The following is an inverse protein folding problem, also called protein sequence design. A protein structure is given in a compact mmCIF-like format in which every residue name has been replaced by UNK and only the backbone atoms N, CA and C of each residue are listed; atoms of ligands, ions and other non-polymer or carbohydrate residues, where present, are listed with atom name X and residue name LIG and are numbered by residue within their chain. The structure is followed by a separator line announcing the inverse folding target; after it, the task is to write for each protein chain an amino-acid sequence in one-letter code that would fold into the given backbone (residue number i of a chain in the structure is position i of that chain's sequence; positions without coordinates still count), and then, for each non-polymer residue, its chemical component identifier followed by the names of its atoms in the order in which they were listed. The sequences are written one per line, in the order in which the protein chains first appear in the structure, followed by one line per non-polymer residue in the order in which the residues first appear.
data_IF_154678817829
#
_entry.id   IF_154678817829
#
_cell.length_a   1.000
_cell.length_b   1.000
_cell.length_c   1.000
_cell.angle_alpha   90.00
_cell.angle_beta   90.00
_cell.angle_gamma   90.00
#
_symmetry.space_group_name_H-M   'P 1'
#
loop_
_entity.id
_entity.type
_entity.pdbx_description
1 polymer ?
#
# COMPACT_ATOMS: atom_id res chain seq x y z
N UNK A 1 -0.85 -30.20 -0.37
CA UNK A 1 -2.55 -30.64 -0.46
C UNK A 1 -3.47 -29.39 -0.80
N UNK A 2 -2.13 -27.88 -1.07
CA UNK A 2 -3.43 -26.65 -1.24
C UNK A 2 -3.23 -26.09 -2.34
N UNK A 3 -2.81 -26.97 -3.79
CA UNK A 3 -3.02 -26.05 -4.67
C UNK A 3 -4.55 -26.49 -5.47
N UNK A 4 -5.65 -27.15 -4.81
CA UNK A 4 -6.39 -27.31 -5.46
C UNK A 4 -7.70 -26.74 -5.55
N UNK A 5 -7.47 -25.65 -4.59
CA UNK A 5 -8.77 -24.45 -3.66
C UNK A 5 -8.20 -23.35 -4.63
N UNK A 6 -7.41 -22.83 -5.42
CA UNK A 6 -7.30 -21.92 -6.03
C UNK A 6 -8.09 -21.95 -7.77
N UNK A 7 -8.32 -23.37 -7.90
CA UNK A 7 -8.78 -23.37 -9.74
C UNK A 7 -10.13 -23.19 -9.12
N UNK A 8 -11.26 -23.37 -8.26
CA UNK A 8 -12.87 -23.38 -8.04
C UNK A 8 -12.75 -21.74 -8.00
N UNK A 9 -12.04 -20.85 -7.75
CA UNK A 9 -12.44 -19.54 -7.42
C UNK A 9 -12.82 -18.82 -8.86
N UNK A 10 -11.86 -19.12 -9.95
CA UNK A 10 -11.70 -18.88 -10.99
C UNK A 10 -13.17 -18.60 -12.07
N UNK A 11 -13.91 -20.06 -11.86
CA UNK A 11 -15.29 -19.67 -12.65
C UNK A 11 -16.59 -18.76 -11.91
N UNK A 12 -16.26 -18.45 -10.86
CA UNK A 12 -17.48 -18.09 -10.04
C UNK A 12 -17.66 -16.62 -10.09
N UNK A 13 -16.42 -15.36 -10.66
CA UNK A 13 -17.03 -14.35 -10.79
C UNK A 13 -17.91 -13.80 -11.45
N UNK A 14 -18.77 -13.21 -11.55
CA UNK A 14 -19.54 -12.45 -12.16
C UNK A 14 -19.15 -11.67 -13.05
N UNK A 15 -19.31 -12.04 -14.65
CA UNK A 15 -18.95 -10.48 -15.70
C UNK A 15 -19.38 -9.38 -15.16
N UNK A 16 -20.29 -8.90 -14.51
CA UNK A 16 -20.77 -7.61 -14.34
C UNK A 16 -19.76 -6.81 -13.15
N UNK A 17 -19.68 -8.03 -12.26
CA UNK A 17 -18.76 -7.96 -11.18
C UNK A 17 -16.86 -7.93 -11.49
N UNK A 18 -16.19 -8.34 -12.27
CA UNK A 18 -15.45 -8.48 -13.19
C UNK A 18 -15.15 -6.63 -13.39
N UNK A 19 -16.49 -6.66 -14.53
CA UNK A 19 -16.20 -5.09 -14.93
C UNK A 19 -16.37 -4.34 -14.01
N UNK A 20 -16.99 -4.44 -12.88
CA UNK A 20 -16.94 -3.31 -12.14
C UNK A 20 -15.93 -3.19 -11.40
N UNK A 21 -15.10 -3.80 -10.94
CA UNK A 21 -14.07 -4.17 -10.08
C UNK A 21 -12.52 -3.58 -10.50
N UNK A 22 -12.70 -4.20 -12.66
CA UNK A 22 -11.65 -3.27 -13.14
C UNK A 22 -11.48 -1.80 -13.13
N UNK A 23 -13.01 -1.29 -13.68
CA UNK A 23 -13.29 -0.43 -13.76
C UNK A 23 -12.58 0.49 -12.23
N UNK A 24 -12.92 0.25 -11.57
CA UNK A 24 -12.62 0.99 -10.07
C UNK A 24 -11.05 0.87 -10.11
N UNK A 25 -10.23 -0.12 -10.07
CA UNK A 25 -8.82 -0.62 -10.29
C UNK A 25 -7.97 0.64 -11.24
N UNK A 26 -8.96 0.66 -12.65
CA UNK A 26 -8.01 1.32 -13.40
C UNK A 26 -8.47 2.87 -13.26
N UNK A 27 -9.10 2.91 -12.59
CA UNK A 27 -9.84 4.25 -12.51
C UNK A 27 -8.60 4.92 -11.15
N UNK A 28 -8.61 4.42 -10.08
CA UNK A 28 -7.13 4.66 -9.11
C UNK A 28 -5.99 4.64 -9.58
N UNK A 29 -5.95 3.93 -10.40
CA UNK A 29 -4.31 3.74 -10.88
C UNK A 29 -4.25 4.86 -11.81
N UNK A 30 -4.91 5.28 -12.64
CA UNK A 30 -5.05 6.71 -13.10
C UNK A 30 -4.85 7.77 -12.60
N UNK A 31 -5.64 7.64 -11.16
CA UNK A 31 -5.91 8.86 -10.25
C UNK A 31 -4.28 8.76 -10.00
N UNK A 32 -3.85 7.85 -9.16
CA UNK A 32 -2.23 7.98 -8.53
C UNK A 32 -1.61 8.13 -9.69
N UNK A 33 -1.70 7.34 -10.95
CA UNK A 33 -0.36 8.01 -11.85
C UNK A 33 -0.35 9.07 -12.29
N UNK A 34 -1.91 10.00 -12.41
CA UNK A 34 -1.73 11.39 -12.51
C UNK A 34 -0.92 11.85 -11.58
N UNK A 35 -0.98 11.95 -10.04
CA UNK A 35 -0.80 12.41 -8.73
C UNK A 35 0.87 12.50 -8.96
N UNK A 36 0.95 11.05 -8.89
CA UNK A 36 2.36 10.50 -8.89
C UNK A 36 3.43 11.39 -9.55
N UNK A 37 3.03 11.79 -10.89
CA UNK A 37 3.59 12.30 -12.55
C UNK A 37 3.77 13.73 -12.05
N UNK A 38 2.26 14.86 -11.72
CA UNK A 38 2.68 16.10 -11.35
C UNK A 38 3.38 16.19 -10.41
N UNK A 39 3.37 15.83 -9.39
CA UNK A 39 4.84 15.75 -8.43
C UNK A 39 5.92 15.87 -8.37
N UNK A 40 6.15 14.68 -9.54
CA UNK A 40 7.85 14.30 -9.83
C UNK A 40 7.88 15.64 -11.06
N UNK A 41 6.92 16.07 -11.22
CA UNK A 41 7.35 17.30 -12.67
C UNK A 41 7.70 18.56 -11.88
N UNK A 42 6.54 19.10 -10.81
CA UNK A 42 6.79 20.22 -9.66
C UNK A 42 8.60 20.22 -9.18
N UNK A 43 8.69 18.36 -8.57
CA UNK A 43 9.91 18.53 -7.84
C UNK A 43 10.90 18.71 -8.95
N UNK A 44 11.18 18.34 -10.14
CA UNK A 44 12.17 18.43 -11.12
C UNK A 44 12.10 19.84 -11.87
N UNK A 45 11.16 20.75 -11.77
CA UNK A 45 10.82 22.05 -12.22
C UNK A 45 11.39 23.24 -10.75
N UNK A 46 11.48 22.54 -9.61
CA UNK A 46 12.09 23.76 -8.59
C UNK A 46 13.45 22.94 -8.32
N UNK A 47 13.50 22.06 -8.15
CA UNK A 47 14.95 21.59 -8.23
C UNK A 47 15.73 22.12 -9.40
N UNK A 48 15.44 22.54 -10.62
CA UNK A 48 15.82 23.13 -11.46
C UNK A 48 16.30 24.74 -11.32
N UNK A 49 15.48 25.34 -10.92
CA UNK A 49 15.35 26.72 -9.63
C UNK A 49 16.38 26.68 -8.41
N UNK A 50 16.36 25.88 -7.58
CA UNK A 50 16.65 26.06 -6.45
C UNK A 50 18.70 26.31 -6.80
N UNK A 51 18.93 25.82 -7.85
CA UNK A 51 20.04 25.90 -7.86
C UNK A 51 20.89 27.10 -8.42
N UNK A 52 20.21 28.12 -8.63
CA UNK A 52 20.43 29.57 -9.05
C UNK A 52 20.02 30.92 -8.01
N UNK A 53 19.12 30.39 -7.02
CA UNK A 53 19.05 31.30 -6.21
C UNK A 53 19.52 30.98 -4.86
N UNK A 54 20.47 30.61 -4.30
CA UNK A 54 20.84 29.75 -3.05
C UNK A 54 22.10 30.76 -2.62
N UNK A 55 22.72 31.77 -2.87
CA UNK A 55 23.64 32.51 -2.73
C UNK A 55 22.87 33.95 -1.60
N UNK A 56 21.90 33.62 -1.22
CA UNK A 56 21.72 34.75 -0.29
C UNK A 56 20.35 34.41 0.78
N UNK A 57 20.26 33.18 0.40
CA UNK A 57 18.95 32.55 1.86
C UNK A 57 19.81 32.34 2.85
N UNK A 58 19.43 33.10 4.05
CA UNK A 58 19.38 33.00 5.37
C UNK A 58 19.74 31.21 5.36
N UNK A 59 20.21 30.93 6.57
CA UNK A 59 20.38 29.23 6.89
C UNK A 59 19.15 28.70 7.61
N UNK A 60 18.02 29.72 7.91
CA UNK A 60 17.07 28.98 8.81
C UNK A 60 16.00 28.72 7.40
N UNK A 61 16.09 29.83 6.60
CA UNK A 61 15.30 29.46 4.72
C UNK A 61 15.68 28.09 4.20
N UNK A 62 16.84 28.25 4.67
CA UNK A 62 17.30 26.67 3.75
C UNK A 62 16.91 25.78 4.29
N UNK A 63 16.68 25.41 5.66
CA UNK A 63 16.27 24.08 6.50
C UNK A 63 15.12 23.81 6.72
N UNK A 64 13.81 24.92 6.09
CA UNK A 64 12.63 24.41 6.18
C UNK A 64 12.24 24.34 4.56
N UNK A 65 12.95 24.84 3.36
CA UNK A 65 12.71 23.95 2.06
C UNK A 65 13.48 22.42 1.98
N UNK A 66 14.33 22.31 2.80
CA UNK A 66 14.99 20.92 2.78
C UNK A 66 13.69 19.99 3.30
N UNK A 67 13.53 20.36 4.64
CA UNK A 67 12.22 19.72 5.16
C UNK A 67 10.97 19.47 4.42
N UNK A 68 10.90 20.51 4.16
CA UNK A 68 9.87 20.70 2.86
C UNK A 68 9.99 19.40 1.38
N UNK A 69 11.24 19.89 0.77
CA UNK A 69 11.70 18.88 0.15
C UNK A 69 11.29 17.40 0.38
N UNK A 70 11.89 16.51 1.61
CA UNK A 70 11.66 15.93 2.12
C UNK A 70 10.55 15.38 2.29
N UNK A 71 9.95 15.93 2.83
CA UNK A 71 8.35 15.48 3.13
C UNK A 71 7.38 15.05 1.71
N UNK A 72 7.69 16.33 0.85
CA UNK A 72 7.60 15.82 -0.41
C UNK A 72 8.02 14.65 -1.20
N UNK A 73 9.06 14.53 -1.06
CA UNK A 73 9.95 12.99 -1.42
C UNK A 73 8.89 11.90 -1.00
N UNK A 74 9.40 11.83 0.22
CA UNK A 74 8.03 10.98 1.21
C UNK A 74 6.86 10.53 0.63
N UNK A 75 6.16 11.58 0.66
CA UNK A 75 4.78 11.17 -0.40
C UNK A 75 4.92 10.77 -1.65
N UNK A 76 5.61 11.32 -2.53
CA UNK A 76 5.77 10.25 -3.74
C UNK A 76 6.23 9.11 -3.80
N UNK A 77 6.96 8.67 -2.80
CA UNK A 77 7.30 7.34 -2.62
C UNK A 77 6.41 6.52 -2.02
N UNK A 78 5.36 7.06 -0.82
CA UNK A 78 4.13 6.19 -0.40
C UNK A 78 2.90 6.09 -1.71
N UNK A 79 3.18 7.23 -2.51
CA UNK A 79 2.21 7.00 -3.26
C UNK A 79 2.50 5.83 -4.89
N UNK A 80 3.75 6.37 -4.61
CA UNK A 80 4.37 4.93 -6.34
C UNK A 80 4.42 3.61 -5.21
N UNK A 81 4.42 3.37 -3.80
CA UNK A 81 3.97 2.12 -3.64
C UNK A 81 2.99 1.64 -3.55
N UNK A 82 1.75 2.77 -3.39
CA UNK A 82 0.32 2.81 -3.17
C UNK A 82 0.24 1.89 -4.37
N UNK A 83 0.59 2.73 -5.83
CA UNK A 83 0.25 1.99 -7.50
C UNK A 83 0.50 1.24 -7.77
N UNK A 84 2.05 0.44 -7.15
CA UNK A 84 2.57 -0.89 -6.79
C UNK A 84 0.95 -1.83 -6.77
N UNK A 85 1.01 -1.77 -5.42
CA UNK A 85 -0.39 -2.66 -4.53
C UNK A 85 -1.25 -2.64 -5.79
N UNK A 86 -1.89 -1.51 -6.50
CA UNK A 86 -2.66 -1.94 -7.33
C UNK A 86 -3.00 -2.22 -8.49
N UNK A 87 -1.23 -2.13 -9.15
CA UNK A 87 -0.83 -2.79 -10.33
C UNK A 87 -0.76 -4.02 -10.02
N UNK A 88 -0.69 -4.99 -8.25
CA UNK A 88 -0.90 -6.00 -8.13
C UNK A 88 -2.20 -6.72 -8.16
N UNK A 89 -2.89 -5.50 -8.14
CA UNK A 89 -4.51 -6.10 -7.56
C UNK A 89 -4.85 -6.28 -8.90
N UNK A 90 -4.40 -4.98 -10.11
CA UNK A 90 -4.99 -5.39 -11.51
C UNK A 90 -4.50 -6.89 -12.18
N UNK A 91 -3.51 -7.66 -11.81
CA UNK A 91 -2.97 -8.45 -12.30
C UNK A 91 -3.41 -9.73 -11.33
N UNK A 92 -3.89 -9.78 -10.22
CA UNK A 92 -4.49 -10.38 -9.26
C UNK A 92 -5.59 -10.65 -9.90
N UNK A 93 -6.79 -9.51 -10.37
CA UNK A 93 -8.01 -9.53 -10.81
C UNK A 93 -8.14 -10.52 -12.58
N UNK A 94 -6.64 -10.30 -13.16
CA UNK A 94 -6.93 -11.04 -14.49
C UNK A 94 -6.30 -11.93 -14.18
N UNK A 95 -5.69 -12.60 -13.34
CA UNK A 95 -5.31 -14.46 -13.01
C UNK A 95 -6.93 -14.63 -11.99
N UNK A 96 -7.80 -13.84 -11.49
CA UNK A 96 -9.22 -14.36 -11.40
C UNK A 96 -9.09 -14.47 -9.94
N UNK A 97 -7.66 -14.44 -8.78
CA UNK A 97 -7.56 -14.03 -7.77
C UNK A 97 -8.13 -13.12 -6.62
N UNK A 98 -8.64 -12.01 -7.33
CA UNK A 98 -8.95 -10.50 -6.75
C UNK A 98 -10.18 -11.06 -6.11
N UNK A 99 -10.62 -10.26 -5.11
CA UNK A 99 -12.04 -10.06 -4.47
C UNK A 99 -11.82 -11.66 -3.74
N UNK A 100 -11.43 -12.03 -3.45
CA UNK A 100 -10.89 -13.59 -2.78
C UNK A 100 -10.44 -13.37 -1.68
N UNK A 101 -10.73 -13.84 -0.73
CA UNK A 101 -9.94 -13.80 1.10
C UNK A 101 -8.81 -14.84 0.55
N UNK A 102 -7.27 -14.90 0.81
CA UNK A 102 -6.26 -15.54 0.82
C UNK A 102 -6.52 -16.81 1.85
N UNK A 103 -7.00 -16.39 3.10
CA UNK A 103 -7.20 -17.17 3.70
C UNK A 103 -8.22 -18.13 3.99
N UNK A 104 -9.67 -17.58 3.81
CA UNK A 104 -10.77 -18.41 4.21
C UNK A 104 -11.48 -18.88 2.36
N UNK A 105 -10.99 -18.04 1.51
CA UNK A 105 -11.34 -18.61 0.21
C UNK A 105 -12.55 -17.82 -0.25
N UNK A 106 -13.04 -16.97 0.83
CA UNK A 106 -14.22 -16.25 0.71
C UNK A 106 -14.45 -14.97 -0.32
N UNK A 107 -15.71 -14.81 -0.68
CA UNK A 107 -15.69 -13.12 -1.64
C UNK A 107 -15.31 -11.98 -0.30
N UNK A 108 -14.51 -11.01 -0.51
CA UNK A 108 -14.42 -10.10 0.25
C UNK A 108 -15.17 -9.02 -0.22
N UNK A 109 -16.11 -8.39 0.71
CA UNK A 109 -17.13 -7.34 0.52
C UNK A 109 -16.63 -6.37 -0.21
N UNK A 110 -17.49 -5.85 -1.45
CA UNK A 110 -17.15 -4.85 -2.20
C UNK A 110 -16.93 -3.44 -1.47
N UNK A 111 -17.32 -3.08 -0.37
CA UNK A 111 -17.46 -1.59 0.35
C UNK A 111 -15.84 -1.70 0.89
N UNK A 112 -15.45 -2.69 1.35
CA UNK A 112 -13.93 -3.12 1.69
C UNK A 112 -13.39 -2.96 0.53
N UNK A 113 -13.56 -3.37 -0.63
CA UNK A 113 -12.39 -3.31 -2.13
C UNK A 113 -12.61 -1.75 -2.29
N UNK A 114 -13.85 -1.34 -1.89
CA UNK A 114 -13.75 0.27 -2.44
C UNK A 114 -12.59 1.30 -1.51
N UNK A 115 -12.93 0.63 -0.35
CA UNK A 115 -11.83 1.25 0.53
C UNK A 115 -10.57 0.94 0.57
N UNK A 116 -9.97 -0.57 0.66
CA UNK A 116 -8.85 -1.09 0.05
C UNK A 116 -9.19 -1.79 -1.11
N UNK A 117 -8.30 -0.92 -2.43
CA UNK A 117 -8.23 -2.17 -3.26
C UNK A 117 -7.55 -2.70 -3.84
N UNK A 118 -6.50 -2.82 -2.62
CA UNK A 118 -5.32 -3.74 -2.72
C UNK A 118 -5.70 -4.88 -0.89
N UNK A 119 -6.61 -4.91 -0.67
CA UNK A 119 -6.82 -5.98 0.00
C UNK A 119 -6.80 -7.38 -0.29
N UNK A 120 -6.25 -8.40 0.49
CA UNK A 120 -5.96 -9.84 0.24
C UNK A 120 -7.00 -10.61 0.95
N UNK A 121 -7.57 -9.97 2.00
CA UNK A 121 -8.21 -10.67 3.19
C UNK A 121 -9.32 -10.66 3.50
N UNK A 122 -10.29 -10.91 3.91
CA UNK A 122 -11.17 -10.35 4.39
C UNK A 122 -11.23 -9.44 5.81
N UNK A 123 -12.24 -8.96 6.39
CA UNK A 123 -12.10 -8.16 7.62
C UNK A 123 -11.91 -9.38 8.34
N UNK A 124 -12.12 -10.52 9.31
CA UNK A 124 -12.39 -11.25 9.91
C UNK A 124 -11.51 -12.05 9.83
N UNK A 125 -10.68 -12.24 8.83
CA UNK A 125 -9.01 -12.55 8.66
C UNK A 125 -7.98 -12.21 8.89
N UNK A 126 -8.18 -10.69 8.12
CA UNK A 126 -7.74 -9.88 8.77
C UNK A 126 -7.24 -9.34 10.39
N UNK A 127 -7.82 -9.28 10.99
CA UNK A 127 -8.28 -8.76 12.57
C UNK A 127 -8.17 -9.98 13.26
N UNK A 128 -8.40 -11.53 12.76
CA UNK A 128 -7.21 -12.46 13.44
C UNK A 128 -5.95 -12.66 13.38
N UNK A 129 -5.76 -12.42 12.08
CA UNK A 129 -3.90 -11.98 11.88
C UNK A 129 -3.32 -11.09 12.82
N UNK A 130 -4.04 -9.63 12.43
CA UNK A 130 -3.62 -8.48 13.40
C UNK A 130 -3.35 -8.60 15.22
N UNK A 131 -4.52 -9.62 15.47
CA UNK A 131 -4.28 -10.24 17.12
C UNK A 131 -2.78 -11.20 17.25
N UNK A 132 -3.13 -12.25 16.61
CA UNK A 132 -1.55 -12.93 16.43
C UNK A 132 -0.74 -12.29 15.99
N UNK A 133 -0.45 -11.56 15.27
CA UNK A 133 0.63 -10.49 15.11
C UNK A 133 1.15 -9.41 16.74
N UNK A 134 0.20 -8.92 16.96
CA UNK A 134 0.29 -8.51 18.64
C UNK A 134 0.93 -9.43 19.46
N UNK A 135 -0.16 -10.56 19.52
CA UNK A 135 0.64 -11.59 20.51
C UNK A 135 1.52 -11.75 20.49
N UNK A 136 2.45 -11.82 19.64
CA UNK A 136 3.89 -12.64 18.67
C UNK A 136 5.03 -11.29 19.24
N UNK A 137 4.50 -9.96 18.92
CA UNK A 137 5.00 -8.92 19.77
C UNK A 137 5.02 -9.33 21.16
N UNK A 138 4.09 -9.33 21.77
CA UNK A 138 4.61 -9.28 23.53
C UNK A 138 5.10 -10.42 23.68
N UNK A 139 5.03 -11.23 23.13
CA UNK A 139 5.65 -12.50 23.72
C UNK A 139 7.52 -12.22 23.37
N UNK A 140 7.52 -11.82 22.01
CA UNK A 140 8.70 -10.91 21.93
C UNK A 140 9.54 -10.32 22.79
N UNK A 141 8.86 -9.19 22.72
CA UNK A 141 9.37 -8.50 24.22
C UNK A 141 9.28 -8.93 25.72
N UNK A 142 8.29 -9.59 25.86
CA UNK A 142 8.41 -10.35 27.03
C UNK A 142 9.78 -11.08 27.87
N UNK A 143 10.31 -12.08 26.73
CA UNK A 143 11.76 -12.64 26.49
C UNK A 143 12.52 -12.01 26.33
N UNK A 144 12.55 -10.47 25.39
CA UNK A 144 13.98 -9.69 25.62
C UNK A 144 14.00 -8.90 27.00
N UNK A 145 12.85 -8.78 27.57
CA UNK A 145 12.98 -7.92 28.93
C UNK A 145 13.61 -9.27 29.62
N UNK A 146 13.24 -10.53 29.93
CA UNK A 146 13.77 -11.26 30.72
C UNK A 146 15.28 -11.95 30.32
N UNK A 147 15.88 -11.48 29.42
CA UNK A 147 16.99 -11.74 29.35
C UNK A 147 18.04 -10.53 29.62
N UNK A 148 17.43 -9.49 30.17
CA UNK A 148 18.26 -8.67 30.53
C UNK A 148 18.48 -8.74 32.02
N UNK A 149 17.72 -9.41 32.86
CA UNK A 149 17.98 -9.33 34.63
C UNK A 149 18.43 -10.81 34.44
N UNK A 150 19.30 -11.42 33.92
CA UNK A 150 19.88 -12.83 34.10
C UNK A 150 21.60 -12.64 34.30
N UNK A 151 22.24 -11.23 33.62
CA UNK A 151 23.68 -11.17 33.39
C UNK A 151 24.25 -10.26 34.75
N UNK A 152 23.79 -10.61 35.75
CA UNK A 152 23.93 -10.13 37.11
C UNK A 152 24.24 -11.34 38.20
#
# INVERSE_FOLDING_TARGET
MKETQHTAGRERMARSRYAELKQMLDGRRRELQAEVQGKMRVVREEGSWGGKLNEVLDAVESSEADIQEEIEFALIQMKSETLNKINDAVGRLEQGDYGYCFDCGEEIAEKRLHALPFAVRCKDCEEAREVAEQRQRQLVARRGASSLFLDV
#
